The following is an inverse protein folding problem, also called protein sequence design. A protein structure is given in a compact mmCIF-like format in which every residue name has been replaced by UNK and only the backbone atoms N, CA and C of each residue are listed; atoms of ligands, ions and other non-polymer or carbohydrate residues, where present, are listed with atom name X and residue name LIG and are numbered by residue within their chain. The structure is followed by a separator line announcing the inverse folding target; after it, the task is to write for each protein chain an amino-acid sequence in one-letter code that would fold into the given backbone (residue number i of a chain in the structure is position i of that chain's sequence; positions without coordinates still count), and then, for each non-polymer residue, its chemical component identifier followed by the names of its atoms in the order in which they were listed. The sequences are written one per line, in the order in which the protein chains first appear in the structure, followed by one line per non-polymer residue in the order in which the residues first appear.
data_IF_376291458964
#
_entry.id   IF_376291458964
#
_cell.length_a   1.000
_cell.length_b   1.000
_cell.length_c   1.000
_cell.angle_alpha   90.00
_cell.angle_beta   90.00
_cell.angle_gamma   90.00
#
_symmetry.space_group_name_H-M   'P 1'
#
loop_
_entity.id
_entity.type
_entity.pdbx_description
1 polymer ?
#
# COMPACT_ATOMS: atom_id res chain seq x y z
N UNK A 1 4.53 2.11 61.03
CA UNK A 1 3.53 2.73 60.07
C UNK A 1 3.22 1.49 58.73
N UNK A 2 2.28 0.77 58.55
CA UNK A 2 2.02 -0.52 57.97
C UNK A 2 1.20 0.80 56.84
N UNK A 3 1.62 0.65 55.68
CA UNK A 3 0.40 1.29 54.74
C UNK A 3 0.65 -0.35 53.75
N UNK A 4 -0.98 -0.13 53.90
CA UNK A 4 -2.04 -1.31 53.19
C UNK A 4 -1.81 -1.27 51.95
N UNK A 5 -1.52 -1.89 50.77
CA UNK A 5 -1.53 -1.50 49.74
C UNK A 5 -3.40 -2.68 49.19
N UNK A 6 -3.90 -1.39 48.73
CA UNK A 6 -5.33 -1.75 48.35
C UNK A 6 -5.11 -3.15 46.85
N UNK A 7 -5.79 -4.01 47.05
CA UNK A 7 -5.76 -4.93 45.40
C UNK A 7 -6.32 -4.21 44.52
N UNK A 8 -5.94 -3.84 43.24
CA UNK A 8 -6.41 -3.75 41.84
C UNK A 8 -7.64 -4.83 41.39
N UNK A 9 -8.52 -3.72 41.36
CA UNK A 9 -9.81 -4.29 40.87
C UNK A 9 -9.67 -4.77 39.71
N UNK A 10 -9.53 -6.54 39.27
CA UNK A 10 -9.63 -7.30 37.81
C UNK A 10 -10.54 -6.90 37.06
N UNK A 11 -10.81 -6.28 35.83
CA UNK A 11 -11.36 -6.00 34.86
C UNK A 11 -11.69 -7.79 34.34
N UNK A 12 -13.18 -8.23 34.69
CA UNK A 12 -13.54 -9.20 33.72
C UNK A 12 -14.02 -8.60 32.67
N UNK A 13 -13.15 -9.55 31.82
CA UNK A 13 -13.64 -9.02 30.34
C UNK A 13 -14.93 -9.97 30.24
N UNK A 14 -16.05 -9.07 29.91
CA UNK A 14 -17.14 -9.91 29.65
C UNK A 14 -16.82 -10.67 28.18
N UNK A 15 -17.19 -11.87 27.99
CA UNK A 15 -17.15 -12.87 27.18
C UNK A 15 -18.18 -12.85 26.01
N UNK A 16 -18.42 -11.72 25.01
CA UNK A 16 -19.29 -11.21 23.82
C UNK A 16 -19.30 -13.21 23.43
N UNK A 17 -20.57 -13.36 24.09
CA UNK A 17 -21.47 -14.61 23.11
C UNK A 17 -21.51 -14.29 21.61
N UNK A 18 -20.97 -15.44 20.63
CA UNK A 18 -20.86 -14.75 19.10
C UNK A 18 -22.65 -14.75 18.84
N UNK A 19 -23.01 -13.84 19.17
CA UNK A 19 -24.44 -13.76 18.37
C UNK A 19 -25.11 -14.58 17.29
N UNK A 20 -25.48 -15.09 17.26
CA UNK A 20 -26.55 -15.53 16.01
C UNK A 20 -27.13 -14.76 15.12
N UNK A 21 -26.44 -14.33 13.97
CA UNK A 21 -26.53 -14.18 12.81
C UNK A 21 -25.64 -13.85 12.06
N UNK A 22 -24.96 -14.72 11.59
CA UNK A 22 -23.49 -15.27 10.37
C UNK A 22 -24.55 -15.43 9.09
N UNK A 23 -25.01 -14.17 8.73
CA UNK A 23 -25.26 -14.11 7.32
C UNK A 23 -24.39 -14.72 6.67
N UNK A 24 -24.97 -16.05 6.31
CA UNK A 24 -23.85 -16.86 5.77
C UNK A 24 -23.78 -15.89 4.08
N UNK A 25 -22.94 -15.67 4.01
CA UNK A 25 -22.27 -15.00 2.18
C UNK A 25 -23.23 -15.88 1.23
N UNK A 26 -23.88 -15.15 0.38
CA UNK A 26 -24.72 -16.17 -0.33
C UNK A 26 -23.41 -17.01 -1.44
N UNK A 27 -23.36 -18.14 -1.68
CA UNK A 27 -23.02 -18.99 -2.45
C UNK A 27 -22.09 -18.36 -3.71
N UNK A 28 -20.86 -17.97 -3.82
CA UNK A 28 -19.89 -17.50 -5.16
C UNK A 28 -20.29 -18.25 -6.14
N UNK A 29 -21.42 -18.44 -6.73
CA UNK A 29 -21.36 -19.11 -8.17
C UNK A 29 -20.98 -17.64 -8.80
N UNK A 30 -19.59 -17.66 -9.52
CA UNK A 30 -19.02 -16.41 -9.94
C UNK A 30 -18.97 -15.34 -9.85
N UNK A 31 -18.22 -14.90 -10.88
CA UNK A 31 -18.58 -13.45 -10.56
C UNK A 31 -19.38 -13.01 -11.91
N UNK A 32 -20.55 -13.46 -11.96
CA UNK A 32 -22.07 -12.74 -12.75
C UNK A 32 -21.94 -11.06 -12.94
N UNK A 33 -22.09 -10.82 -14.40
CA UNK A 33 -22.38 -9.11 -14.47
C UNK A 33 -23.51 -9.04 -14.02
N UNK A 34 -23.45 -7.93 -13.35
CA UNK A 34 -24.61 -7.00 -13.02
C UNK A 34 -25.45 -6.36 -13.85
N UNK A 35 -26.53 -6.88 -14.22
CA UNK A 35 -27.24 -6.65 -15.22
C UNK A 35 -28.75 -5.87 -14.64
N UNK A 36 -28.66 -5.15 -13.11
CA UNK A 36 -29.96 -4.85 -12.88
C UNK A 36 -30.07 -3.19 -13.04
N UNK A 37 -30.53 -2.38 -12.65
CA UNK A 37 -30.89 -1.08 -13.11
C UNK A 37 -29.47 0.05 -12.70
N UNK A 38 -29.26 0.80 -13.53
CA UNK A 38 -28.06 2.27 -13.07
C UNK A 38 -28.68 3.13 -12.85
N UNK A 39 -28.68 3.65 -11.64
CA UNK A 39 -28.99 4.66 -11.13
C UNK A 39 -28.06 5.03 -9.57
N UNK A 40 -28.62 6.18 -8.99
CA UNK A 40 -27.89 7.11 -8.08
C UNK A 40 -27.10 5.69 -6.78
N UNK A 41 -27.77 4.79 -6.70
CA UNK A 41 -27.14 3.95 -5.64
C UNK A 41 -26.45 2.95 -6.33
N UNK A 42 -26.48 2.62 -7.29
CA UNK A 42 -25.12 1.86 -7.91
C UNK A 42 -24.33 2.44 -8.47
N UNK A 43 -24.21 3.99 -8.65
CA UNK A 43 -23.23 5.18 -8.94
C UNK A 43 -22.52 4.75 -7.87
N UNK A 44 -23.36 5.38 -6.52
CA UNK A 44 -22.71 5.84 -5.43
C UNK A 44 -21.99 4.56 -4.79
N UNK A 45 -22.75 2.91 -5.06
CA UNK A 45 -21.72 1.69 -4.89
C UNK A 45 -20.83 1.75 -5.52
N UNK A 46 -20.79 2.16 -6.71
CA UNK A 46 -19.04 1.71 -7.66
C UNK A 46 -18.49 2.80 -7.50
N UNK A 47 -18.65 4.30 -6.86
CA UNK A 47 -17.11 5.08 -6.66
C UNK A 47 -16.88 4.84 -5.18
N UNK A 48 -17.69 4.52 -4.42
CA UNK A 48 -17.42 3.98 -3.30
C UNK A 48 -15.98 2.65 -3.13
N UNK A 49 -16.62 2.28 -4.01
CA UNK A 49 -15.66 0.79 -4.03
C UNK A 49 -14.54 0.78 -5.05
N UNK A 50 -14.24 1.81 -6.07
CA UNK A 50 -13.30 1.98 -6.91
C UNK A 50 -12.37 3.46 -6.50
N UNK A 51 -13.12 4.93 -5.75
CA UNK A 51 -12.43 5.74 -5.65
C UNK A 51 -12.39 5.39 -3.72
N UNK A 52 -11.77 6.62 -3.10
CA UNK A 52 -11.80 6.98 -1.97
C UNK A 52 -13.51 7.84 -1.25
N UNK A 53 -13.94 7.81 -2.21
CA UNK A 53 -15.20 8.42 -1.88
C UNK A 53 -15.87 8.77 -3.06
N UNK A 54 -17.51 8.92 -2.59
CA UNK A 54 -18.03 9.36 -4.02
C UNK A 54 -18.95 10.79 -3.85
N UNK A 55 -18.12 11.79 -4.45
CA UNK A 55 -18.80 13.17 -4.56
C UNK A 55 -19.76 13.45 -5.11
N UNK A 56 -20.44 14.12 -4.84
CA UNK A 56 -21.82 14.78 -5.08
C UNK A 56 -21.71 14.69 -6.91
N UNK A 57 -20.36 15.71 -7.34
CA UNK A 57 -20.21 16.26 -8.58
C UNK A 57 -19.77 14.62 -9.45
N UNK A 58 -19.49 13.92 -8.90
CA UNK A 58 -18.71 12.76 -9.47
C UNK A 58 -20.41 11.52 -9.84
N UNK A 59 -21.29 11.70 -8.86
CA UNK A 59 -22.42 11.33 -9.43
C UNK A 59 -23.21 11.78 -10.14
N UNK A 60 -23.61 12.62 -10.15
CA UNK A 60 -23.88 13.73 -11.45
C UNK A 60 -23.62 13.22 -12.54
N UNK A 61 -21.98 13.60 -12.57
CA UNK A 61 -21.05 12.86 -13.97
C UNK A 61 -21.66 11.71 -14.78
N UNK A 62 -21.72 10.58 -13.54
CA UNK A 62 -21.98 9.51 -14.15
C UNK A 62 -23.40 9.21 -14.01
N UNK A 63 -24.22 10.13 -13.73
CA UNK A 63 -25.94 9.93 -14.07
C UNK A 63 -25.97 9.91 -15.35
N UNK A 64 -25.30 10.46 -16.17
CA UNK A 64 -25.27 10.90 -17.51
C UNK A 64 -24.48 9.77 -18.67
N UNK A 65 -23.91 8.81 -18.03
CA UNK A 65 -23.02 7.88 -18.84
C UNK A 65 -24.09 6.09 -18.54
N UNK A 66 -23.83 5.17 -19.70
CA UNK A 66 -23.56 4.10 -18.97
C UNK A 66 -23.17 3.10 -18.19
N UNK A 67 -23.66 2.36 -16.90
CA UNK A 67 -22.85 1.30 -16.19
C UNK A 67 -21.23 0.91 -16.57
N UNK A 68 -21.65 0.66 -18.32
CA UNK A 68 -20.07 0.15 -19.05
C UNK A 68 -19.24 1.25 -19.14
N UNK A 69 -19.87 2.63 -19.75
CA UNK A 69 -19.08 3.72 -19.66
C UNK A 69 -18.21 4.47 -18.59
N UNK A 70 -18.78 4.28 -17.33
CA UNK A 70 -18.52 4.00 -16.02
C UNK A 70 -17.44 3.73 -15.36
N UNK A 71 -17.24 2.07 -15.41
CA UNK A 71 -16.40 0.85 -15.57
C UNK A 71 -15.41 0.92 -16.42
N UNK A 72 -14.94 1.23 -17.91
CA UNK A 72 -14.61 1.41 -18.58
C UNK A 72 -13.79 3.04 -18.29
N UNK A 73 -14.20 3.91 -17.73
CA UNK A 73 -13.56 5.26 -17.47
C UNK A 73 -12.71 5.03 -16.45
N UNK A 74 -12.89 4.41 -14.95
CA UNK A 74 -12.53 3.59 -13.63
C UNK A 74 -11.77 3.32 -13.73
N UNK A 75 -11.26 2.47 -15.35
CA UNK A 75 -10.23 1.29 -15.16
C UNK A 75 -9.79 1.83 -15.91
N UNK A 76 -9.43 3.43 -16.52
CA UNK A 76 -8.33 3.80 -16.99
C UNK A 76 -7.29 4.40 -15.93
N UNK A 77 -5.75 4.09 -16.45
CA UNK A 77 -5.11 4.55 -15.74
C UNK A 77 -5.03 5.84 -15.82
N UNK A 78 -4.71 6.38 -14.80
CA UNK A 78 -4.51 7.99 -14.14
C UNK A 78 -3.03 8.05 -14.76
N UNK A 79 -3.33 9.59 -14.83
CA UNK A 79 -1.30 9.93 -15.25
C UNK A 79 -0.56 10.25 -14.27
N UNK A 80 0.46 9.91 -14.81
CA UNK A 80 1.75 10.05 -13.40
C UNK A 80 1.49 11.30 -13.00
N UNK A 81 2.21 11.27 -11.59
CA UNK A 81 1.56 12.49 -10.80
C UNK A 81 2.59 13.81 -11.20
N UNK A 82 1.93 14.71 -11.35
CA UNK A 82 2.25 15.96 -11.48
C UNK A 82 3.78 16.81 -10.65
N UNK A 83 3.04 16.01 -9.13
CA UNK A 83 4.11 16.41 -8.43
C UNK A 83 4.82 15.65 -7.00
N UNK A 84 5.98 15.92 -6.45
CA UNK A 84 6.23 15.19 -5.80
C UNK A 84 6.47 15.63 -4.10
N UNK A 85 7.09 14.64 -3.31
CA UNK A 85 7.18 14.97 -2.03
C UNK A 85 8.16 15.76 -1.66
N UNK A 86 7.94 17.04 -0.92
CA UNK A 86 8.41 18.02 -0.85
C UNK A 86 9.02 18.29 0.66
N UNK A 87 10.56 19.04 0.99
CA UNK A 87 10.55 19.18 2.00
C UNK A 87 9.56 20.49 3.00
N UNK A 88 8.66 19.71 3.12
CA UNK A 88 7.42 20.45 4.52
C UNK A 88 8.02 20.24 5.75
N UNK A 89 8.96 19.34 6.39
CA UNK A 89 9.33 19.42 7.64
C UNK A 89 10.23 20.41 8.12
N UNK A 90 10.75 21.25 7.12
CA UNK A 90 11.45 21.93 7.77
C UNK A 90 10.85 23.08 8.38
N UNK A 91 9.47 23.11 8.13
CA UNK A 91 8.36 24.01 8.83
C UNK A 91 8.73 23.94 10.51
N UNK A 92 8.89 25.06 11.24
CA UNK A 92 8.86 25.03 12.75
C UNK A 92 10.72 24.84 12.94
N UNK A 93 11.94 24.86 12.05
CA UNK A 93 13.00 25.48 12.17
C UNK A 93 14.14 24.23 12.41
N UNK A 94 13.16 23.26 11.62
CA UNK A 94 14.32 21.90 11.48
C UNK A 94 15.52 22.97 9.95
N UNK A 95 16.63 22.00 10.03
CA UNK A 95 17.42 22.40 8.99
C UNK A 95 17.64 21.26 8.44
N UNK A 96 17.40 21.11 6.93
CA UNK A 96 17.59 19.36 6.23
C UNK A 96 19.57 20.09 6.01
N UNK A 97 19.47 18.82 6.47
CA UNK A 97 21.56 18.75 6.44
C UNK A 97 21.92 18.15 4.82
N UNK A 98 21.11 17.72 4.04
CA UNK A 98 21.19 17.58 2.76
C UNK A 98 21.42 18.71 2.43
N UNK A 99 20.80 20.11 2.58
CA UNK A 99 20.85 21.64 2.11
C UNK A 99 19.43 21.48 1.24
N UNK A 100 18.15 20.55 0.83
CA UNK A 100 17.24 20.63 0.60
C UNK A 100 16.31 21.87 1.07
N UNK A 101 15.69 23.05 0.27
CA UNK A 101 15.32 23.99 0.40
C UNK A 101 13.57 23.93 1.63
N UNK A 102 12.94 24.65 2.15
CA UNK A 102 11.58 24.22 2.39
C UNK A 102 11.03 24.30 1.05
N UNK A 103 9.85 23.54 0.78
CA UNK A 103 8.97 23.20 0.04
C UNK A 103 10.07 23.01 -1.63
N UNK A 104 10.49 22.30 -1.28
CA UNK A 104 11.40 21.74 -2.63
C UNK A 104 11.19 20.40 -2.54
N UNK A 105 11.43 19.57 -3.67
CA UNK A 105 11.58 18.05 -3.68
C UNK A 105 12.93 17.82 -3.47
N UNK A 106 13.01 16.56 -2.13
CA UNK A 106 14.40 15.63 -1.68
C UNK A 106 14.48 14.63 -2.67
N UNK A 107 13.06 13.92 -3.48
CA UNK A 107 13.55 12.83 -4.06
C UNK A 107 14.79 12.85 -4.53
N UNK A 108 15.66 14.36 -5.26
CA UNK A 108 17.25 13.75 -6.22
C UNK A 108 18.18 13.72 -5.34
N UNK A 109 17.97 14.61 -3.81
CA UNK A 109 19.19 14.49 -2.88
C UNK A 109 19.11 13.13 -2.69
N UNK A 110 19.95 12.51 -2.25
CA UNK A 110 20.84 11.56 -1.57
C UNK A 110 20.66 12.27 0.29
N UNK A 111 20.87 11.23 1.39
CA UNK A 111 21.32 11.00 2.34
C UNK A 111 22.22 10.24 2.80
N UNK A 112 23.23 10.36 3.79
CA UNK A 112 24.08 9.60 3.80
C UNK A 112 23.30 8.20 4.78
N UNK A 113 23.75 7.20 5.24
CA UNK A 113 22.99 6.33 5.48
C UNK A 113 22.85 6.78 6.97
N UNK A 114 23.84 7.78 7.81
CA UNK A 114 23.88 7.92 9.46
C UNK A 114 22.72 9.37 9.94
N UNK A 115 22.01 8.96 8.60
CA UNK A 115 20.69 10.70 8.54
C UNK A 115 19.32 10.13 9.20
N UNK A 116 19.33 9.14 10.34
CA UNK A 116 17.74 8.90 10.83
C UNK A 116 16.82 10.00 10.61
N UNK A 117 17.10 11.11 11.72
CA UNK A 117 15.86 11.66 11.58
C UNK A 117 15.74 12.29 9.97
N UNK A 118 16.40 12.34 9.45
CA UNK A 118 16.26 13.03 7.98
C UNK A 118 15.73 12.35 7.39
N UNK A 119 15.60 10.90 7.40
CA UNK A 119 14.90 9.73 6.38
C UNK A 119 13.71 9.75 7.11
N UNK A 120 13.20 9.75 8.61
CA UNK A 120 11.73 9.65 9.15
C UNK A 120 11.23 10.71 8.87
N UNK A 121 11.38 12.01 9.06
CA UNK A 121 11.07 13.45 8.06
C UNK A 121 10.75 13.36 6.79
N UNK A 122 11.75 12.48 6.09
CA UNK A 122 11.25 12.20 4.35
C UNK A 122 9.87 11.05 3.82
N UNK A 123 10.43 10.34 5.14
CA UNK A 123 9.34 9.29 4.89
C UNK A 123 7.91 9.77 5.42
N UNK A 124 7.61 10.70 6.33
CA UNK A 124 6.61 11.56 6.80
C UNK A 124 5.98 12.33 5.68
N UNK A 125 6.97 13.18 4.90
CA UNK A 125 6.35 14.03 3.71
C UNK A 125 6.09 12.97 2.92
N UNK A 126 6.60 11.57 2.45
CA UNK A 126 6.15 10.88 1.48
C UNK A 126 4.66 10.41 1.92
N UNK A 127 4.41 9.79 2.93
CA UNK A 127 3.21 9.98 3.26
C UNK A 127 2.46 10.64 2.61
N UNK A 128 2.12 11.76 3.00
CA UNK A 128 1.39 12.76 3.01
C UNK A 128 1.28 13.46 1.71
N UNK A 129 2.20 13.07 0.77
CA UNK A 129 2.30 13.50 0.10
C UNK A 129 1.36 12.42 -1.28
N UNK A 130 1.68 11.03 -1.00
CA UNK A 130 0.83 10.02 -1.42
C UNK A 130 -0.67 10.12 -0.80
N UNK A 131 -0.94 10.37 0.21
CA UNK A 131 -2.17 10.84 1.00
C UNK A 131 -2.56 11.59 0.01
N UNK A 132 -1.97 13.13 -0.40
CA UNK A 132 -2.30 14.06 -1.45
C UNK A 132 -3.09 13.14 -2.57
N UNK A 133 -1.94 12.38 -3.19
CA UNK A 133 -2.27 11.67 -4.62
C UNK A 133 -3.56 10.71 -4.43
N UNK A 134 -4.13 10.15 -3.30
CA UNK A 134 -5.27 9.59 -2.85
C UNK A 134 -6.36 10.25 -3.13
N UNK A 135 -6.16 11.32 -2.39
CA UNK A 135 -7.28 12.45 -2.57
C UNK A 135 -7.63 13.75 -3.28
N UNK A 136 -6.62 13.45 -4.40
CA UNK A 136 -6.47 14.34 -5.60
C UNK A 136 -8.17 13.58 -6.54
N UNK A 137 -8.59 14.52 -7.24
CA UNK A 137 -9.87 14.60 -7.89
C UNK A 137 -9.45 14.06 -9.29
N UNK A 138 -9.79 12.48 -8.65
CA UNK A 138 -9.22 11.72 -9.92
C UNK A 138 -10.93 10.88 -10.40
N UNK A 139 -11.08 10.37 -11.23
CA UNK A 139 -12.05 9.14 -11.63
C UNK A 139 -11.64 7.91 -12.15
N UNK A 140 -10.29 7.50 -11.40
CA UNK A 140 -9.69 6.01 -11.46
C UNK A 140 -9.38 5.45 -10.66
N UNK A 141 -9.97 4.27 -10.62
CA UNK A 141 -9.13 2.96 -9.64
C UNK A 141 -7.41 3.08 -9.13
N UNK A 142 -6.87 3.66 -10.08
CA UNK A 142 -5.10 3.77 -9.81
C UNK A 142 -4.49 3.65 -8.58
N UNK A 143 -4.82 4.83 -8.25
CA UNK A 143 -4.40 5.49 -6.91
C UNK A 143 -4.85 4.24 -5.20
N UNK A 144 -6.20 3.58 -5.38
CA UNK A 144 -6.33 2.29 -4.46
C UNK A 144 -6.24 1.33 -5.19
N UNK A 145 -5.87 0.61 -6.58
CA UNK A 145 -5.01 -0.25 -6.73
C UNK A 145 -3.84 -0.59 -6.51
N UNK A 146 -3.37 0.53 -5.91
CA UNK A 146 -1.61 1.21 -5.75
C UNK A 146 -1.23 1.08 -4.54
N UNK A 147 -2.91 1.19 -3.73
CA UNK A 147 -2.67 0.83 -2.00
C UNK A 147 -3.29 -0.13 -2.23
N UNK A 148 -3.84 -1.20 -2.52
CA UNK A 148 -4.18 -2.12 -2.28
C UNK A 148 -2.89 -3.42 -2.69
N UNK A 149 -2.25 -2.61 -3.41
CA UNK A 149 -0.76 -3.84 -3.74
C UNK A 149 0.10 -3.16 -2.97
N UNK A 150 -0.11 -2.21 -2.29
CA UNK A 150 0.89 -1.90 -1.36
C UNK A 150 0.63 -2.75 0.21
N UNK A 151 -0.54 -3.23 0.22
CA UNK A 151 -1.19 -3.63 1.73
C UNK A 151 -0.33 -5.08 1.55
N UNK A 152 -0.57 -5.80 0.06
CA UNK A 152 -0.08 -7.27 -0.71
C UNK A 152 1.13 -7.05 -0.12
N UNK A 153 2.27 -6.20 -1.06
CA UNK A 153 3.55 -5.99 -0.51
C UNK A 153 4.32 -5.01 0.16
N UNK A 154 3.42 -5.37 1.20
CA UNK A 154 3.93 -4.54 1.95
C UNK A 154 5.02 -4.77 2.56
N UNK A 155 6.22 -3.03 3.20
CA UNK A 155 7.06 -2.75 3.84
C UNK A 155 7.37 -1.91 5.21
N UNK A 156 8.28 -2.38 6.09
CA UNK A 156 7.41 -1.71 6.80
C UNK A 156 8.67 -0.07 7.49
N UNK A 157 7.87 0.64 7.77
CA UNK A 157 8.69 1.92 8.16
C UNK A 157 9.93 1.95 9.03
N UNK A 158 9.17 1.15 10.35
CA UNK A 158 9.95 0.68 11.67
C UNK A 158 11.22 -0.16 11.88
N UNK A 159 11.14 -1.13 10.52
CA UNK A 159 12.35 -1.81 10.51
C UNK A 159 13.29 -1.45 9.74
N UNK A 160 14.44 -0.99 10.14
CA UNK A 160 16.06 -0.89 9.39
C UNK A 160 15.61 0.74 8.78
N UNK A 161 15.03 1.58 9.73
CA UNK A 161 15.12 3.25 9.11
C UNK A 161 16.50 3.63 9.18
N UNK A 162 17.82 2.62 9.34
CA UNK A 162 19.04 3.35 9.33
C UNK A 162 19.18 2.80 7.62
N UNK A 163 18.82 1.98 7.12
CA UNK A 163 19.07 1.20 5.85
C UNK A 163 17.95 1.52 4.31
N UNK A 164 16.46 1.08 4.97
CA UNK A 164 15.59 1.92 3.91
C UNK A 164 15.42 3.15 4.12
N UNK A 165 16.02 3.59 3.03
CA UNK A 165 15.78 5.16 2.54
C UNK A 165 14.44 5.28 2.08
N UNK A 166 14.10 6.67 2.26
CA UNK A 166 12.66 7.50 1.98
C UNK A 166 12.25 7.30 0.20
N UNK A 167 13.86 7.81 0.01
CA UNK A 167 14.01 7.38 -1.61
C UNK A 167 13.56 5.80 -2.21
N UNK A 168 13.58 4.83 -1.64
CA UNK A 168 13.26 3.43 -1.63
C UNK A 168 11.71 3.40 -1.85
N UNK A 169 11.09 4.24 -0.59
CA UNK A 169 9.88 4.02 -0.08
C UNK A 169 9.34 4.62 -1.58
N UNK A 170 9.28 5.75 -1.97
CA UNK A 170 9.08 6.36 -3.38
C UNK A 170 9.09 6.00 -4.49
N UNK A 171 10.25 5.04 -4.94
CA UNK A 171 10.43 4.06 -5.59
C UNK A 171 9.60 2.88 -5.56
N UNK A 172 9.40 2.17 -4.64
CA UNK A 172 8.35 1.05 -4.18
C UNK A 172 6.91 1.84 -4.45
N UNK A 173 6.49 2.70 -4.22
CA UNK A 173 4.85 3.24 -4.18
C UNK A 173 5.27 3.75 -5.88
N UNK A 174 6.29 3.70 -6.79
CA UNK A 174 5.96 4.06 -8.20
C UNK A 174 6.15 2.74 -8.83
N UNK A 175 6.85 1.92 -8.27
CA UNK A 175 6.43 0.12 -8.46
C UNK A 175 5.26 0.10 -8.87
N UNK A 176 4.43 -0.16 -7.39
CA UNK A 176 2.70 -0.06 -7.23
C UNK A 176 2.15 -0.03 -8.15
N UNK A 177 2.43 1.49 -8.42
CA UNK A 177 1.66 2.16 -8.73
C UNK A 177 1.57 1.93 -11.01
N UNK A 178 2.82 1.69 -11.31
CA UNK A 178 3.33 1.75 -12.50
C UNK A 178 2.30 0.21 -13.10
N UNK A 179 2.11 -0.68 -12.17
CA UNK A 179 1.79 -2.28 -12.41
C UNK A 179 0.36 -2.19 -11.93
N UNK A 180 -0.42 -1.42 -10.91
CA UNK A 180 -1.58 -1.08 -10.42
C UNK A 180 -3.02 -2.14 -11.06
N UNK A 181 -2.99 -1.84 -12.28
CA UNK A 181 -3.67 -1.78 -13.18
C UNK A 181 -3.38 -3.15 -14.25
N UNK A 182 -1.89 -3.33 -14.14
CA UNK A 182 -1.52 -4.69 -14.98
C UNK A 182 -1.57 -5.65 -15.01
N UNK A 183 -0.30 -6.65 -15.51
CA UNK A 183 -0.16 -8.18 -15.32
C UNK A 183 0.49 -8.11 -13.71
N UNK A 184 -0.01 -9.40 -13.35
CA UNK A 184 0.66 -9.59 -11.62
C UNK A 184 2.04 -9.88 -11.56
N UNK A 185 2.41 -11.20 -12.99
CA UNK A 185 3.60 -11.40 -13.18
C UNK A 185 4.60 -10.42 -13.61
N UNK A 186 4.32 -9.49 -14.00
CA UNK A 186 4.94 -7.72 -14.16
C UNK A 186 4.98 -7.35 -13.04
N UNK A 187 4.53 -7.51 -12.31
CA UNK A 187 3.97 -6.60 -10.47
C UNK A 187 5.11 -6.79 -9.94
N UNK A 188 5.13 -8.73 -10.13
CA UNK A 188 6.15 -9.78 -9.02
C UNK A 188 7.25 -9.42 -9.29
N UNK A 189 7.48 -9.46 -10.78
CA UNK A 189 9.23 -9.12 -11.59
C UNK A 189 9.57 -7.71 -11.13
N UNK A 190 8.74 -6.46 -10.96
CA UNK A 190 9.06 -5.04 -10.83
C UNK A 190 9.27 -5.30 -9.01
N UNK A 191 8.86 -5.63 -8.01
CA UNK A 191 9.00 -5.94 -6.66
C UNK A 191 10.09 -6.65 -6.52
N UNK A 192 10.32 -8.15 -7.14
CA UNK A 192 11.78 -8.94 -7.02
C UNK A 192 13.05 -7.54 -7.08
N UNK A 193 12.90 -6.63 -7.68
CA UNK A 193 14.03 -5.38 -7.86
C UNK A 193 13.70 -4.75 -7.38
N UNK A 194 12.74 -4.29 -6.71
CA UNK A 194 12.58 -3.11 -5.85
C UNK A 194 13.73 -2.87 -4.34
N UNK A 195 14.62 -1.74 -4.37
CA UNK A 195 14.94 -1.85 -2.67
C UNK A 195 14.53 -1.93 -1.85
N UNK A 196 13.60 -1.55 -1.68
CA UNK A 196 12.49 -1.56 -0.41
C UNK A 196 12.24 -2.58 -0.01
N UNK A 197 11.72 -3.27 -0.95
CA UNK A 197 11.70 -5.14 -1.04
C UNK A 197 12.24 -5.86 -0.48
N UNK A 198 13.58 -5.65 -1.42
CA UNK A 198 15.49 -6.24 -1.06
C UNK A 198 15.61 -6.57 0.45
N UNK A 199 15.69 -5.11 1.07
CA UNK A 199 16.08 -4.81 2.18
C UNK A 199 14.94 -4.98 3.40
N UNK A 200 13.89 -5.16 3.02
CA UNK A 200 12.73 -6.21 3.93
C UNK A 200 12.66 -7.55 3.99
N UNK A 201 12.75 -7.97 2.88
CA UNK A 201 12.94 -9.50 2.99
C UNK A 201 15.16 -10.19 2.97
N UNK A 202 15.75 -9.36 3.14
CA UNK A 202 16.76 -9.48 3.10
C UNK A 202 17.32 -9.97 1.81
N UNK A 203 16.62 -9.75 0.78
CA UNK A 203 17.36 -10.38 -0.58
C UNK A 203 18.30 -9.57 -1.22
N UNK A 204 19.19 -8.04 -0.59
CA UNK A 204 19.97 -7.42 -0.54
C UNK A 204 21.02 -8.25 0.09
N UNK A 205 20.48 -9.15 0.85
CA UNK A 205 22.08 -10.04 1.55
C UNK A 205 22.81 -10.90 0.75
N UNK A 206 21.77 -11.60 -0.86
CA UNK A 206 22.57 -12.48 -1.36
C UNK A 206 23.84 -11.94 -2.24
N UNK A 207 24.52 -13.20 -1.97
CA UNK A 207 25.60 -13.64 -2.60
C UNK A 207 26.23 -15.06 -3.25
N UNK A 208 26.95 -14.16 -4.58
CA UNK A 208 27.21 -15.92 -4.78
C UNK A 208 27.94 -16.33 -4.30
N UNK A 209 27.14 -18.19 -4.51
CA UNK A 209 27.71 -19.17 -3.49
C UNK A 209 27.24 -19.08 -2.20
N UNK A 210 26.81 -18.07 -2.09
CA UNK A 210 25.67 -17.97 -0.14
C UNK A 210 24.27 -17.24 -0.60
N UNK A 211 23.50 -18.12 -0.74
CA UNK A 211 22.61 -16.90 -1.23
C UNK A 211 21.62 -17.63 -0.06
N UNK A 212 20.56 -15.52 0.25
CA UNK A 212 19.87 -16.17 1.14
C UNK A 212 18.81 -16.43 1.00
N UNK A 213 17.70 -17.63 1.15
CA UNK A 213 16.61 -18.05 0.53
C UNK A 213 15.61 -17.15 1.08
N UNK A 214 15.62 -16.65 2.16
CA UNK A 214 14.14 -16.08 2.55
C UNK A 214 13.60 -15.12 1.64
N UNK A 215 14.27 -14.04 0.60
CA UNK A 215 13.37 -13.74 -0.51
C UNK A 215 12.58 -14.55 -1.14
N UNK A 216 13.11 -15.84 -1.51
CA UNK A 216 12.59 -16.62 -2.04
C UNK A 216 11.56 -17.14 -2.04
N UNK A 217 11.56 -17.43 -0.86
CA UNK A 217 10.58 -17.96 0.11
C UNK A 217 9.55 -17.62 0.83
N UNK A 218 9.68 -16.12 1.05
CA UNK A 218 8.58 -15.24 1.51
C UNK A 218 7.88 -15.00 -0.17
N UNK A 219 8.56 -14.75 -1.13
CA UNK A 219 7.89 -14.19 -2.04
C UNK A 219 7.19 -15.24 -2.57
N UNK A 220 6.97 -16.32 -2.27
CA UNK A 220 6.51 -17.58 -2.89
C UNK A 220 5.04 -17.95 -1.67
N UNK A 221 5.60 -18.05 -1.13
CA UNK A 221 4.65 -18.37 0.24
C UNK A 221 3.41 -17.10 1.26
N UNK A 222 4.31 -15.79 0.66
CA UNK A 222 3.41 -15.06 1.58
C UNK A 222 2.91 -13.91 0.50
N UNK A 223 3.53 -13.86 -0.70
CA UNK A 223 3.13 -13.09 -2.15
C UNK A 223 2.77 -13.50 -2.92
N UNK A 224 2.83 -14.33 -3.36
CA UNK A 224 2.25 -15.49 -4.73
C UNK A 224 1.96 -16.66 -4.77
N UNK A 225 2.11 -17.88 -4.63
CA UNK A 225 1.63 -19.20 -4.28
C UNK A 225 0.81 -19.65 -3.21
N UNK A 226 0.98 -18.86 -2.30
CA UNK A 226 0.92 -19.35 -0.60
C UNK A 226 1.21 -20.44 -0.19
N UNK A 227 1.05 -20.74 0.98
CA UNK A 227 1.31 -21.96 2.03
C UNK A 227 0.25 -22.58 1.97
N UNK A 228 0.66 -24.27 1.49
CA UNK A 228 -0.44 -25.29 1.99
C UNK A 228 -0.21 -26.29 0.94
N UNK A 229 -1.11 -27.03 0.64
CA UNK A 229 -1.86 -28.15 0.07
C UNK A 229 -1.65 -27.99 -1.53
N UNK A 230 -2.11 -27.00 -1.68
CA UNK A 230 -2.41 -26.46 -3.26
C UNK A 230 -0.77 -25.44 -3.54
N UNK A 231 0.31 -25.27 -2.65
CA UNK A 231 1.09 -24.74 -3.30
C UNK A 231 2.13 -25.48 -3.89
N UNK A 232 2.36 -25.07 -5.31
CA UNK A 232 3.11 -26.40 -6.27
C UNK A 232 4.16 -26.53 -6.58
N UNK A 233 5.00 -25.02 -5.78
CA UNK A 233 6.38 -24.74 -5.22
C UNK A 233 7.22 -25.79 -4.64
N UNK A 234 8.74 -26.11 -5.10
CA UNK A 234 9.21 -26.88 -4.04
C UNK A 234 10.48 -26.16 -3.02
N UNK A 235 10.86 -27.04 -2.28
CA UNK A 235 12.48 -26.23 -2.23
C UNK A 235 13.23 -25.73 -3.32
N UNK A 236 13.60 -26.90 -4.13
CA UNK A 236 14.22 -26.24 -5.44
C UNK A 236 13.75 -24.81 -5.71
N UNK A 237 12.54 -24.69 -6.48
CA UNK A 237 12.06 -23.59 -6.31
C UNK A 237 12.29 -22.42 -5.84
N UNK A 238 12.47 -22.69 -4.79
CA UNK A 238 13.19 -21.54 -3.47
C UNK A 238 14.11 -21.24 -3.61
N UNK A 239 15.49 -21.66 -4.19
CA UNK A 239 16.55 -22.27 -3.97
C UNK A 239 17.22 -21.48 -5.78
N UNK A 240 16.52 -21.63 -6.51
CA UNK A 240 17.02 -21.25 -8.13
C UNK A 240 16.65 -19.70 -8.10
#
# INVERSE_FOLDING_TARGET
MNETLLPLAGNSRKSISPGKNIVQAPPVDGLQEYTGTWDTPQIVHLLKRTLFGSKFQDVQYFKGRTMQQAVNELLQPDAAPSTYPLNNYSIGGYTDPSGVPLWQTWINNGITLADKELNEKRIDSLKTWWLGQALRPSRSIHEKMAIFWHNHFAIDTSINSDVIRARFWYDHYLTLRQHALGNFKSLVKGITLDPAMLYFLNGASNVKGSPNENYGRELQELYTAGKGVNSKYTEDDVKA
#
